data_IF_342750738328
#
_entry.id   IF_342750738328
#
_cell.length_a   1.000
_cell.length_b   1.000
_cell.length_c   1.000
_cell.angle_alpha   90.00
_cell.angle_beta   90.00
_cell.angle_gamma   90.00
#
_symmetry.space_group_name_H-M   'P 1'
#
loop_
_entity.id
_entity.type
_entity.pdbx_description
1 polymer ?
#
# COMPACT_ATOMS: atom_id res chain seq x y z
N UNK A 1 -10.04 2.33 -15.61
CA UNK A 1 -8.59 3.29 -16.76
C UNK A 1 -7.63 1.79 -16.17
N UNK A 2 -6.77 1.45 -17.28
CA UNK A 2 -5.95 0.61 -17.56
C UNK A 2 -4.37 0.96 -17.28
N UNK A 3 -3.68 1.12 -16.09
CA UNK A 3 -2.34 2.25 -16.23
C UNK A 3 -1.40 1.25 -16.96
N UNK A 4 -1.48 0.96 -18.35
CA UNK A 4 -0.42 -0.19 -18.97
C UNK A 4 1.23 -0.32 -18.02
N UNK A 5 1.47 0.61 -17.29
CA UNK A 5 2.79 0.99 -16.93
C UNK A 5 3.10 1.30 -15.27
N UNK A 6 1.50 1.00 -14.87
CA UNK A 6 1.87 0.87 -13.10
C UNK A 6 2.59 -0.65 -12.55
N UNK A 7 2.45 -1.63 -12.78
CA UNK A 7 3.34 -3.05 -12.29
C UNK A 7 4.49 -2.16 -12.68
N UNK A 8 5.43 -1.18 -13.79
CA UNK A 8 6.56 -1.24 -13.84
C UNK A 8 7.87 -0.28 -12.63
N UNK A 9 6.23 0.64 -12.00
CA UNK A 9 6.50 1.63 -10.86
C UNK A 9 6.71 0.69 -9.59
N UNK A 10 6.28 -0.21 -9.10
CA UNK A 10 6.66 -1.12 -8.18
C UNK A 10 7.96 -1.56 -8.19
N UNK A 11 8.40 -1.77 -9.46
CA UNK A 11 9.97 -2.51 -9.10
C UNK A 11 10.92 -1.29 -9.37
N UNK A 12 10.17 -0.11 -10.42
CA UNK A 12 11.19 1.32 -10.53
C UNK A 12 11.58 1.89 -9.34
N UNK A 13 10.50 1.69 -8.46
CA UNK A 13 10.88 2.53 -7.35
C UNK A 13 10.61 4.42 -7.41
N UNK A 14 10.42 4.74 -8.79
CA UNK A 14 10.55 6.12 -9.71
C UNK A 14 9.89 7.18 -8.17
N UNK A 15 8.68 7.20 -7.68
CA UNK A 15 7.92 8.25 -7.14
C UNK A 15 7.86 7.74 -6.19
N UNK A 16 8.56 6.91 -4.79
CA UNK A 16 8.91 7.15 -3.97
C UNK A 16 9.02 8.46 -2.85
N UNK A 17 8.21 8.88 -2.26
CA UNK A 17 8.17 10.11 -1.65
C UNK A 17 8.34 10.51 0.05
N UNK A 18 7.57 8.81 0.51
CA UNK A 18 7.24 9.05 1.82
C UNK A 18 7.71 7.43 2.12
N UNK A 19 8.18 7.74 3.56
CA UNK A 19 8.49 5.96 3.75
C UNK A 19 7.31 6.23 5.65
N UNK A 20 7.11 4.59 5.32
CA UNK A 20 5.96 3.68 6.16
C UNK A 20 7.07 3.19 7.12
N UNK A 21 6.85 3.17 8.59
CA UNK A 21 7.69 2.64 9.30
C UNK A 21 6.70 1.79 10.97
N UNK A 22 6.98 0.07 10.26
CA UNK A 22 5.87 -0.89 10.41
C UNK A 22 6.96 -1.50 12.06
N UNK A 23 6.10 -2.35 12.44
CA UNK A 23 7.02 -2.98 13.79
C UNK A 23 7.86 -3.05 13.51
N UNK A 24 8.42 -4.21 12.37
CA UNK A 24 9.42 -4.96 11.98
C UNK A 24 10.24 -4.32 11.47
N UNK A 25 10.34 -3.49 10.48
CA UNK A 25 11.06 -2.45 9.37
C UNK A 25 10.59 -1.62 8.68
N UNK A 26 11.12 -0.43 7.73
CA UNK A 26 10.46 0.29 6.87
C UNK A 26 10.19 0.33 5.40
N UNK A 27 9.70 0.44 4.79
CA UNK A 27 8.96 0.48 3.76
C UNK A 27 9.32 2.23 3.06
N UNK A 28 10.18 2.67 1.53
CA UNK A 28 9.81 3.31 0.81
C UNK A 28 8.62 3.46 0.37
N UNK A 29 7.22 4.09 0.11
CA UNK A 29 6.20 4.20 -1.05
C UNK A 29 5.84 5.43 -1.52
N UNK A 30 5.43 4.85 -2.68
CA UNK A 30 4.72 6.30 -3.59
C UNK A 30 3.31 6.79 -2.37
N UNK A 31 3.03 8.45 -2.16
CA UNK A 31 2.26 9.18 -1.21
C UNK A 31 1.04 8.84 -2.39
N UNK A 32 1.35 9.53 -4.36
CA UNK A 32 0.52 9.36 -5.02
C UNK A 32 -0.29 8.13 -4.96
N UNK A 33 0.29 7.18 -4.78
CA UNK A 33 -0.37 5.90 -5.75
C UNK A 33 -0.96 5.11 -4.28
N UNK A 34 -0.63 5.02 -3.29
CA UNK A 34 -1.70 4.71 -1.96
C UNK A 34 -2.92 6.06 -1.67
N UNK A 35 -2.59 7.32 -2.03
CA UNK A 35 -4.12 7.93 -1.41
C UNK A 35 -5.19 8.02 -2.34
N UNK A 36 -4.58 7.52 -3.77
CA UNK A 36 -5.32 7.68 -4.80
C UNK A 36 -6.12 6.18 -4.72
N UNK A 37 -5.94 5.25 -4.10
CA UNK A 37 -6.70 4.01 -3.64
C UNK A 37 -6.87 3.44 -2.19
N UNK A 38 -6.47 4.69 -0.96
CA UNK A 38 -6.95 4.23 0.06
C UNK A 38 -7.27 6.12 0.52
N UNK A 39 -9.05 5.89 1.22
CA UNK A 39 -8.88 6.82 1.68
C UNK A 39 -8.34 7.20 2.97
N UNK A 40 -7.93 5.79 3.77
CA UNK A 40 -6.93 6.24 4.73
C UNK A 40 -5.39 6.70 5.00
N UNK A 41 -5.17 6.37 3.82
CA UNK A 41 -3.72 7.10 2.80
C UNK A 41 -3.94 8.73 2.27
N UNK A 42 -4.77 8.62 1.85
CA UNK A 42 -5.29 10.08 1.68
C UNK A 42 -5.43 10.95 2.92
N UNK A 43 -6.51 10.58 3.83
CA UNK A 43 -6.22 11.30 5.11
C UNK A 43 -4.80 11.36 5.59
N UNK A 44 -4.55 10.25 5.84
CA UNK A 44 -3.26 10.06 6.63
C UNK A 44 -1.55 10.72 6.08
N UNK A 45 -1.77 11.39 4.47
CA UNK A 45 -0.76 12.21 3.80
C UNK A 45 -1.22 13.19 3.35
N UNK A 46 -2.24 13.82 4.03
CA UNK A 46 -2.65 15.01 3.75
C UNK A 46 -2.94 15.91 5.12
N UNK A 47 -3.28 14.98 6.44
CA UNK A 47 -2.86 15.60 7.53
C UNK A 47 -1.82 17.00 8.12
N UNK A 48 -0.63 16.38 7.16
CA UNK A 48 0.29 17.08 7.49
C UNK A 48 1.43 16.81 5.92
N UNK A 49 1.54 17.43 4.59
CA UNK A 49 2.04 17.55 3.88
C UNK A 49 3.57 17.71 4.14
N UNK A 50 4.13 18.14 4.95
CA UNK A 50 5.56 18.36 4.82
C UNK A 50 6.24 17.08 5.83
N UNK A 51 5.60 16.12 6.11
CA UNK A 51 6.01 14.89 6.83
C UNK A 51 5.87 14.04 5.82
N UNK A 52 7.43 13.23 5.90
CA UNK A 52 7.85 12.12 5.18
C UNK A 52 8.01 10.81 5.44
N UNK A 53 7.93 10.69 7.11
CA UNK A 53 7.89 9.35 7.68
C UNK A 53 6.45 9.10 8.61
N UNK A 54 5.92 7.99 8.73
CA UNK A 54 4.88 7.52 8.79
C UNK A 54 4.54 6.47 9.60
N UNK A 55 4.36 6.17 11.24
CA UNK A 55 4.33 5.00 12.15
C UNK A 55 3.10 4.24 11.67
N UNK A 56 3.18 2.84 11.31
CA UNK A 56 2.24 1.81 11.08
C UNK A 56 2.46 0.54 11.60
N UNK A 57 2.59 0.66 13.09
CA UNK A 57 3.11 -0.21 13.88
C UNK A 57 2.42 -1.59 14.51
N UNK A 58 1.19 -1.26 13.80
CA UNK A 58 0.12 -2.64 13.65
C UNK A 58 0.60 -3.32 12.63
N UNK A 59 1.07 -3.15 11.72
CA UNK A 59 1.21 -4.04 10.73
C UNK A 59 2.87 -4.52 10.70
N UNK A 60 3.43 -5.20 10.09
CA UNK A 60 4.39 -6.41 9.21
C UNK A 60 4.92 -5.80 8.35
N UNK A 61 5.83 -5.32 7.61
CA UNK A 61 6.01 -4.76 6.11
C UNK A 61 5.44 -5.87 5.17
N UNK A 62 5.78 -7.21 5.35
CA UNK A 62 5.49 -8.32 4.41
C UNK A 62 3.89 -8.10 4.06
N UNK A 63 3.14 -7.87 5.03
CA UNK A 63 1.86 -8.14 4.59
C UNK A 63 1.16 -6.79 4.24
N UNK A 64 1.98 -5.47 4.44
CA UNK A 64 1.75 -4.55 3.90
C UNK A 64 2.23 -4.65 2.16
N UNK A 65 3.61 -5.23 2.02
CA UNK A 65 4.34 -5.22 0.37
C UNK A 65 2.76 -5.96 -0.26
N UNK A 66 2.21 -7.08 0.25
CA UNK A 66 1.00 -7.81 -0.57
C UNK A 66 0.20 -7.06 -0.96
N UNK A 67 -0.33 -6.01 -0.17
CA UNK A 67 -1.28 -4.52 -0.84
C UNK A 67 -0.56 -3.78 -1.57
N UNK A 68 0.73 -3.30 -1.09
CA UNK A 68 1.33 -2.60 -2.00
C UNK A 68 1.35 -2.80 -3.30
N UNK A 69 1.74 -4.20 -3.51
CA UNK A 69 1.56 -5.40 -4.73
C UNK A 69 0.37 -5.31 -5.30
N UNK A 70 -0.95 -4.80 -5.03
CA UNK A 70 -2.04 -5.17 -5.38
C UNK A 70 -2.39 -3.82 -5.78
N UNK A 71 -2.12 -2.38 -5.33
CA UNK A 71 -2.24 -0.81 -5.92
C UNK A 71 -1.81 -0.95 -6.84
N UNK A 72 -0.95 -1.90 -7.17
CA UNK A 72 0.03 -1.63 -8.20
C UNK A 72 -0.41 -2.42 -9.86
N UNK A 73 -0.63 -3.76 -9.39
CA UNK A 73 -1.07 -4.65 -10.39
C UNK A 73 -2.15 -4.63 -10.70
N UNK A 74 -3.70 -3.96 -9.66
CA UNK A 74 -4.66 -4.39 -9.93
C UNK A 74 -5.51 -5.08 -10.77
N UNK A 75 -6.17 -4.96 -11.88
CA UNK A 75 -6.58 -6.68 -12.26
C UNK A 75 -5.56 -7.70 -12.74
N UNK A 76 -4.25 -7.54 -12.96
CA UNK A 76 -3.28 -8.36 -12.92
C UNK A 76 -2.61 -9.36 -11.60
N UNK A 77 -3.69 -8.55 -10.29
CA UNK A 77 -2.78 -8.83 -9.46
C UNK A 77 -3.03 -10.84 -8.66
N UNK A 78 -2.02 -11.32 -8.89
CA UNK A 78 -2.35 -13.15 -9.11
C UNK A 78 -2.40 -12.97 -7.11
N UNK A 79 -3.83 -13.50 -6.35
CA UNK A 79 -4.04 -14.27 -5.27
C UNK A 79 -3.55 -15.17 -4.66
N UNK A 80 -2.80 -15.89 -3.79
CA UNK A 80 -2.58 -17.51 -2.96
C UNK A 80 -2.86 -17.03 -1.78
N UNK A 81 -3.08 -18.59 -1.37
CA UNK A 81 -3.19 -18.94 -0.15
C UNK A 81 -2.81 -17.84 1.04
N UNK A 82 -1.39 -17.74 0.86
CA UNK A 82 -0.59 -16.61 1.50
C UNK A 82 -1.10 -15.18 1.57
N UNK A 83 -1.07 -14.73 0.28
CA UNK A 83 -1.37 -13.39 -0.41
C UNK A 83 -2.65 -12.90 0.55
N UNK A 84 -3.16 -13.61 0.45
CA UNK A 84 -5.38 -13.72 0.97
C UNK A 84 -5.01 -13.49 2.34
N UNK A 85 -4.38 -14.07 3.36
CA UNK A 85 -4.33 -13.82 4.49
C UNK A 85 -3.83 -12.43 4.84
N UNK A 86 -2.23 -12.10 4.36
CA UNK A 86 -1.66 -10.97 3.88
C UNK A 86 -2.52 -9.93 4.13
N UNK A 87 -3.59 -9.94 2.89
CA UNK A 87 -4.33 -8.90 2.82
C UNK A 87 -5.23 -8.44 3.55
N UNK A 88 -5.99 -9.27 3.86
CA UNK A 88 -7.16 -9.19 4.93
C UNK A 88 -6.18 -8.73 6.53
N UNK A 89 -5.69 -9.52 7.10
CA UNK A 89 -4.46 -8.41 7.95
C UNK A 89 -4.29 -7.20 8.25
N UNK A 90 -4.27 -6.61 6.52
CA UNK A 90 -3.86 -5.35 6.10
C UNK A 90 -5.04 -4.58 5.95
N UNK A 91 -6.17 -5.12 5.74
CA UNK A 91 -7.53 -4.40 5.84
C UNK A 91 -7.92 -3.97 6.94
N UNK A 92 -8.01 -5.08 7.94
CA UNK A 92 -8.52 -5.09 9.24
C UNK A 92 -7.50 -3.94 10.04
N UNK A 93 -6.31 -4.16 10.00
CA UNK A 93 -5.65 -2.85 10.72
C UNK A 93 -5.49 -1.65 9.99
N UNK A 94 -5.52 -1.41 8.74
CA UNK A 94 -5.96 -0.47 8.38
C UNK A 94 -7.54 0.23 8.16
N UNK A 95 -8.43 -0.41 8.59
CA UNK A 95 -9.70 -0.27 8.58
C UNK A 95 -9.99 0.07 7.06
N UNK A 96 -9.30 -0.95 5.97
CA UNK A 96 -10.19 -0.11 4.65
C UNK A 96 -10.94 -0.82 4.00
N UNK A 97 -11.96 -0.23 3.69
CA UNK A 97 -13.73 -0.39 3.43
C UNK A 97 -13.43 -1.06 1.41
N UNK A 98 -12.25 -0.98 1.45
CA UNK A 98 -12.36 -0.90 -0.14
C UNK A 98 -11.64 -1.98 -0.77
N UNK A 99 -11.33 -3.03 -0.08
CA UNK A 99 -10.85 -4.25 -0.75
C UNK A 99 -11.96 -5.21 -1.00
N UNK A 100 -11.91 -5.25 -2.65
CA UNK A 100 -12.81 -6.11 -3.00
C UNK A 100 -12.52 -7.75 -3.68
N UNK A 101 -12.36 -8.62 -2.90
CA UNK A 101 -11.81 -9.94 -3.74
C UNK A 101 -13.42 -10.08 -4.43
N UNK A 102 -12.56 -10.14 -5.41
CA UNK A 102 -13.59 -10.48 -6.67
C UNK A 102 -13.68 -12.07 -6.86
#
# INVERSE_FOLDING_TARGET
MIYQYFPNLFEARLFNDAELVFSDRSMKVSRMILAGHSKYFFDLFTKDITQTKFDIKSLKIADFKVYYEYVHFGDDFKIDGDKIVAFLQVQIELNLPDIRVR
#
